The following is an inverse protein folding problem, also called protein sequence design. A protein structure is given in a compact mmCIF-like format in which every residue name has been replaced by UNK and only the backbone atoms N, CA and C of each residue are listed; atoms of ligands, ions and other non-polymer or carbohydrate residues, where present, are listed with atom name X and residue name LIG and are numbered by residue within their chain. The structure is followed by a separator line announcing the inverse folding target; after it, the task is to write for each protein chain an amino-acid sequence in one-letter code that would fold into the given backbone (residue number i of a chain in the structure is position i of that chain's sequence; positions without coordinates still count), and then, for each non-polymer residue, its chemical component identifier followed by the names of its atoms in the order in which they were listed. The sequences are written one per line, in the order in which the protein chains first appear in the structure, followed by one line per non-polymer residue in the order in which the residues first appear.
data_IF_017643509752
#
_entry.id   IF_017643509752
#
_cell.length_a   1.000
_cell.length_b   1.000
_cell.length_c   1.000
_cell.angle_alpha   90.00
_cell.angle_beta   90.00
_cell.angle_gamma   90.00
#
_symmetry.space_group_name_H-M   'P 1'
#
loop_
_entity.id
_entity.type
_entity.pdbx_description
1 polymer ?
#
# COMPACT_ATOMS: atom_id res chain seq x y z
N UNK A 1 14.45 -21.67 -28.01
CA UNK A 1 13.75 -21.55 -26.55
C UNK A 1 14.82 -21.62 -25.77
N UNK A 2 15.07 -21.36 -24.55
CA UNK A 2 15.57 -21.38 -23.37
C UNK A 2 14.97 -22.23 -22.60
N UNK A 3 15.80 -22.87 -21.85
CA UNK A 3 15.37 -24.13 -21.02
C UNK A 3 14.50 -23.35 -19.53
N UNK A 4 13.51 -24.23 -19.16
CA UNK A 4 13.30 -23.58 -17.81
C UNK A 4 14.00 -22.96 -16.34
N UNK A 5 15.23 -23.39 -16.81
CA UNK A 5 16.01 -22.71 -15.40
C UNK A 5 16.45 -21.90 -15.86
N UNK A 6 17.42 -21.54 -17.06
CA UNK A 6 17.76 -20.40 -17.88
C UNK A 6 16.54 -19.45 -17.97
N UNK A 7 15.41 -19.16 -18.19
CA UNK A 7 14.39 -18.62 -18.32
C UNK A 7 14.30 -17.90 -16.33
N UNK A 8 14.33 -18.77 -15.36
CA UNK A 8 14.67 -18.49 -14.24
C UNK A 8 15.67 -18.17 -13.71
N UNK A 9 17.08 -17.91 -14.43
CA UNK A 9 18.13 -16.96 -13.79
C UNK A 9 18.02 -16.03 -14.83
N UNK A 10 17.39 -15.72 -15.98
CA UNK A 10 17.46 -14.79 -16.79
C UNK A 10 16.36 -14.09 -15.96
N UNK A 11 15.26 -13.98 -15.20
CA UNK A 11 14.13 -13.86 -14.41
C UNK A 11 15.03 -12.99 -13.11
N UNK A 12 15.66 -13.51 -12.83
CA UNK A 12 16.29 -13.22 -11.99
C UNK A 12 17.49 -12.00 -11.50
N UNK A 13 18.31 -12.18 -12.91
CA UNK A 13 18.79 -11.14 -13.38
C UNK A 13 18.28 -9.81 -13.35
N UNK A 14 17.32 -10.14 -14.47
CA UNK A 14 16.26 -8.42 -14.90
C UNK A 14 15.68 -7.82 -13.53
N UNK A 15 15.23 -8.63 -12.14
CA UNK A 15 14.95 -8.14 -11.32
C UNK A 15 15.94 -7.58 -10.36
N UNK A 16 17.01 -7.70 -10.38
CA UNK A 16 18.67 -7.15 -10.17
C UNK A 16 18.84 -6.07 -11.02
N UNK A 17 18.23 -6.29 -11.96
CA UNK A 17 18.83 -5.15 -13.08
C UNK A 17 17.73 -3.95 -12.85
N UNK A 18 16.81 -4.29 -12.39
CA UNK A 18 15.19 -3.77 -12.02
C UNK A 18 15.80 -2.63 -10.41
N UNK A 19 17.10 -2.95 -9.70
CA UNK A 19 16.80 -2.19 -8.34
C UNK A 19 17.84 -1.15 -8.39
N UNK A 20 18.22 -1.14 -9.53
CA UNK A 20 19.05 0.07 -9.77
C UNK A 20 17.96 1.49 -10.21
N UNK A 21 18.44 2.50 -9.15
CA UNK A 21 17.50 3.39 -8.95
C UNK A 21 17.66 4.46 -9.89
N UNK A 22 16.73 5.38 -10.48
CA UNK A 22 17.29 6.70 -11.19
C UNK A 22 16.84 7.69 -10.87
N UNK A 23 17.84 8.95 -11.01
CA UNK A 23 17.39 10.63 -10.86
C UNK A 23 16.30 10.56 -11.65
N UNK A 24 15.11 10.95 -11.19
CA UNK A 24 14.30 11.86 -12.37
C UNK A 24 14.03 12.98 -12.33
N UNK A 25 14.68 13.83 -11.79
CA UNK A 25 15.32 15.06 -11.42
C UNK A 25 15.89 15.61 -12.54
N UNK A 26 16.87 15.19 -12.44
CA UNK A 26 17.11 15.41 -14.18
C UNK A 26 16.83 14.74 -15.22
N UNK A 27 15.59 15.45 -16.07
CA UNK A 27 15.06 15.15 -17.04
C UNK A 27 16.30 14.52 -18.49
N UNK A 28 16.85 14.70 -18.01
CA UNK A 28 18.45 14.71 -19.75
C UNK A 28 19.09 13.24 -18.91
N UNK A 29 19.28 13.32 -18.02
CA UNK A 29 20.51 12.20 -18.13
C UNK A 29 19.75 10.28 -17.90
N UNK A 30 20.64 10.06 -18.46
CA UNK A 30 20.14 7.95 -18.44
C UNK A 30 18.99 8.08 -19.23
N UNK A 31 18.56 8.65 -19.99
CA UNK A 31 17.27 8.76 -20.93
C UNK A 31 16.91 7.12 -21.01
N UNK A 32 18.51 6.54 -21.81
CA UNK A 32 18.41 5.67 -22.73
C UNK A 32 18.25 3.94 -21.32
N UNK A 33 19.11 4.47 -20.50
CA UNK A 33 19.00 3.47 -18.95
C UNK A 33 17.71 3.47 -18.05
N UNK A 34 17.02 4.67 -18.75
CA UNK A 34 15.68 4.75 -17.63
C UNK A 34 14.92 3.97 -18.80
N UNK A 35 14.52 4.09 -19.45
CA UNK A 35 13.93 2.99 -20.89
C UNK A 35 14.10 1.98 -20.93
N UNK A 36 15.40 1.64 -20.99
CA UNK A 36 15.87 0.08 -20.59
C UNK A 36 15.32 -0.73 -19.28
N UNK A 37 14.84 0.10 -18.14
CA UNK A 37 14.65 -0.30 -16.85
C UNK A 37 13.04 0.01 -17.21
N UNK A 38 12.62 0.70 -18.11
CA UNK A 38 10.89 0.83 -18.03
C UNK A 38 10.73 -0.03 -18.65
N UNK A 39 11.30 -1.01 -20.07
CA UNK A 39 10.49 -1.88 -20.97
C UNK A 39 10.87 -3.22 -19.64
N UNK A 40 12.32 -3.19 -19.10
CA UNK A 40 12.53 -4.74 -18.78
C UNK A 40 11.14 -4.66 -17.47
N UNK A 41 10.80 -3.67 -16.62
CA UNK A 41 9.90 -3.88 -15.94
C UNK A 41 8.37 -3.94 -16.59
N UNK A 42 8.28 -3.41 -17.68
CA UNK A 42 7.12 -3.93 -18.08
C UNK A 42 6.97 -5.59 -18.75
N UNK A 43 8.27 -5.88 -19.42
CA UNK A 43 8.31 -7.39 -19.66
C UNK A 43 7.96 -8.07 -18.51
N UNK A 44 8.44 -7.81 -17.24
CA UNK A 44 8.25 -8.68 -15.95
C UNK A 44 6.64 -8.64 -15.52
N UNK A 45 6.42 -7.59 -16.23
CA UNK A 45 4.67 -7.66 -15.40
C UNK A 45 3.88 -8.28 -16.40
N UNK A 46 4.27 -8.53 -17.91
CA UNK A 46 3.59 -9.43 -18.61
C UNK A 46 3.98 -10.78 -18.88
N UNK A 47 5.06 -11.01 -17.95
CA UNK A 47 5.87 -12.22 -17.53
C UNK A 47 5.12 -13.17 -16.63
N UNK A 48 5.35 -12.17 -15.33
CA UNK A 48 4.36 -13.18 -14.34
C UNK A 48 3.09 -13.20 -14.66
N UNK A 49 2.03 -12.29 -15.25
CA UNK A 49 0.45 -11.94 -15.48
C UNK A 49 0.39 -13.24 -16.37
N UNK A 50 1.15 -13.69 -17.47
CA UNK A 50 0.93 -14.79 -18.72
C UNK A 50 0.93 -16.02 -17.91
N UNK A 51 2.15 -16.05 -17.50
CA UNK A 51 3.27 -17.62 -17.56
C UNK A 51 2.74 -17.98 -16.10
N UNK A 52 2.63 -19.37 -16.01
CA UNK A 52 2.08 -20.51 -14.66
C UNK A 52 3.47 -20.80 -14.35
N UNK A 53 3.89 -20.84 -12.76
CA UNK A 53 5.06 -21.56 -12.26
C UNK A 53 6.10 -20.67 -12.28
N UNK A 54 5.99 -19.55 -12.89
CA UNK A 54 7.50 -18.61 -13.03
C UNK A 54 7.70 -18.38 -11.34
N UNK A 55 6.84 -18.02 -10.44
CA UNK A 55 7.19 -17.87 -9.02
C UNK A 55 7.60 -18.53 -8.18
N UNK A 56 8.71 -18.90 -8.31
CA UNK A 56 9.39 -20.37 -7.39
C UNK A 56 10.13 -20.09 -6.37
N UNK A 57 10.43 -20.40 -5.47
CA UNK A 57 10.68 -20.10 -3.93
C UNK A 57 11.99 -19.09 -3.42
N UNK A 58 12.94 -19.36 -4.56
CA UNK A 58 14.50 -18.80 -4.86
C UNK A 58 14.24 -17.16 -5.30
N UNK A 59 12.45 -16.98 -6.05
CA UNK A 59 12.94 -15.85 -6.63
C UNK A 59 11.84 -14.93 -5.56
N UNK A 60 11.36 -15.41 -4.35
CA UNK A 60 10.68 -14.24 -3.55
C UNK A 60 11.42 -13.32 -2.91
N UNK A 61 12.98 -13.90 -2.27
CA UNK A 61 14.16 -12.84 -2.21
C UNK A 61 14.33 -12.21 -3.17
N UNK A 62 14.36 -11.87 -4.44
CA UNK A 62 14.75 -10.98 -5.34
C UNK A 62 13.34 -10.11 -5.91
N UNK A 63 12.55 -10.56 -5.59
CA UNK A 63 11.20 -9.75 -5.90
C UNK A 63 11.17 -8.92 -5.06
N UNK A 64 10.48 -9.28 -3.55
CA UNK A 64 10.31 -8.30 -2.94
C UNK A 64 11.34 -7.15 -2.59
N UNK A 65 13.19 -7.88 -2.71
CA UNK A 65 14.33 -6.65 -2.89
C UNK A 65 13.74 -5.47 -4.07
N UNK A 66 13.82 -6.07 -5.37
CA UNK A 66 13.54 -5.30 -6.03
C UNK A 66 12.56 -4.27 -5.95
N UNK A 67 11.33 -4.86 -4.97
CA UNK A 67 9.75 -4.01 -4.79
C UNK A 67 10.09 -3.21 -3.49
N UNK A 68 10.94 -3.35 -2.75
CA UNK A 68 11.48 -2.74 -1.44
C UNK A 68 12.31 -1.56 -1.78
N UNK A 69 13.19 -1.82 -3.07
CA UNK A 69 14.45 -0.89 -3.35
C UNK A 69 14.01 0.35 -4.38
N UNK A 70 12.75 -0.34 -5.21
CA UNK A 70 12.27 0.64 -5.39
C UNK A 70 11.10 1.79 -4.97
N UNK A 71 10.74 1.21 -4.11
CA UNK A 71 9.09 2.21 -3.71
C UNK A 71 9.07 2.28 -2.28
N UNK A 72 10.32 1.76 -1.22
CA UNK A 72 10.49 2.30 0.19
C UNK A 72 11.82 3.70 0.16
N UNK A 73 11.03 4.85 0.10
CA UNK A 73 11.84 5.87 0.37
C UNK A 73 11.18 6.86 1.14
N UNK A 74 12.06 7.78 1.89
CA UNK A 74 11.36 9.15 2.47
C UNK A 74 10.82 9.90 1.82
N UNK A 75 9.43 10.21 2.04
CA UNK A 75 9.03 11.45 1.37
C UNK A 75 9.43 12.62 1.34
N UNK A 76 9.46 13.52 0.02
CA UNK A 76 10.03 14.34 0.33
C UNK A 76 9.10 15.42 1.27
N UNK A 77 9.47 16.62 1.87
CA UNK A 77 8.99 17.39 2.47
C UNK A 77 8.11 17.87 1.91
N UNK A 78 6.17 18.48 2.88
CA UNK A 78 5.50 18.89 1.91
C UNK A 78 6.02 20.41 1.83
N UNK A 79 6.27 20.74 0.12
CA UNK A 79 7.04 22.38 0.13
C UNK A 79 6.02 23.80 1.05
N UNK A 80 4.81 23.02 1.18
CA UNK A 80 3.96 24.02 1.73
C UNK A 80 3.10 23.64 3.30
N UNK A 81 3.71 24.53 4.03
CA UNK A 81 3.17 24.40 5.34
C UNK A 81 2.04 24.90 5.61
N UNK A 82 0.89 25.59 4.75
CA UNK A 82 -0.47 26.08 5.11
C UNK A 82 -0.84 24.99 3.61
N UNK A 83 -0.64 24.15 3.02
CA UNK A 83 -1.00 22.61 2.26
C UNK A 83 -2.52 23.08 2.21
N UNK A 84 -3.49 23.29 1.07
CA UNK A 84 -5.01 23.01 1.74
C UNK A 84 -5.46 21.74 0.61
N UNK A 85 -5.33 20.63 0.99
CA UNK A 85 -5.54 19.58 0.19
C UNK A 85 -7.13 19.64 -0.60
N UNK A 86 -7.94 20.68 -0.35
CA UNK A 86 -9.11 20.41 -1.54
C UNK A 86 -8.48 22.00 -2.54
N UNK A 87 -7.40 22.69 -2.11
CA UNK A 87 -7.78 23.93 -2.88
C UNK A 87 -6.07 23.93 -3.81
N UNK A 88 -4.97 23.15 -3.24
CA UNK A 88 -3.27 22.88 -3.67
C UNK A 88 -3.59 21.77 -4.91
N UNK A 89 -2.44 22.12 -5.93
CA UNK A 89 -2.46 20.79 -6.45
C UNK A 89 -1.13 20.04 -6.34
N UNK A 90 -1.60 18.68 -6.07
CA UNK A 90 -0.59 17.39 -5.52
C UNK A 90 0.87 17.66 -6.16
N UNK A 91 1.85 17.55 -5.40
CA UNK A 91 2.88 17.23 -6.02
C UNK A 91 3.07 16.01 -6.68
N UNK A 92 3.47 15.71 -8.09
CA UNK A 92 3.56 14.39 -8.47
C UNK A 92 5.03 13.82 -8.50
N UNK A 93 4.83 12.53 -7.86
CA UNK A 93 5.50 11.50 -8.22
C UNK A 93 6.78 11.58 -9.44
N UNK A 94 8.41 12.31 -9.52
CA UNK A 94 9.17 12.48 -10.92
C UNK A 94 8.89 11.05 -11.71
N UNK A 95 9.43 9.95 -10.63
CA UNK A 95 9.64 8.52 -10.76
C UNK A 95 8.63 7.72 -11.46
N UNK A 96 7.55 8.27 -11.43
CA UNK A 96 6.03 7.30 -11.30
C UNK A 96 6.52 6.37 -12.99
N UNK A 97 6.79 6.66 -13.99
CA UNK A 97 6.80 5.74 -14.99
C UNK A 97 7.64 4.81 -15.17
N UNK A 98 8.49 4.69 -13.37
CA UNK A 98 9.60 3.30 -12.93
C UNK A 98 8.12 2.82 -11.72
N UNK A 99 7.63 3.78 -11.02
CA UNK A 99 6.96 3.32 -9.85
C UNK A 99 5.75 2.55 -10.25
N UNK A 100 5.01 3.13 -10.89
CA UNK A 100 3.68 2.55 -11.45
C UNK A 100 4.06 1.06 -11.89
N UNK A 101 5.56 0.73 -12.82
CA UNK A 101 5.04 -0.64 -13.04
C UNK A 101 5.57 -1.26 -12.06
N UNK A 102 6.83 -0.84 -10.99
CA UNK A 102 6.71 -1.46 -9.73
C UNK A 102 5.56 -1.85 -9.09
N UNK A 103 4.68 -0.79 -9.02
CA UNK A 103 3.49 -1.21 -8.30
C UNK A 103 2.61 -2.23 -8.78
N UNK A 104 2.27 -2.18 -10.07
CA UNK A 104 1.32 -3.18 -10.70
C UNK A 104 2.03 -4.60 -10.95
N UNK A 105 3.54 -4.87 -10.89
CA UNK A 105 4.20 -6.41 -10.75
C UNK A 105 4.46 -6.58 -9.40
N UNK A 106 3.80 -5.79 -8.47
CA UNK A 106 3.58 -5.78 -7.01
C UNK A 106 2.19 -6.17 -6.91
N UNK A 107 1.25 -6.15 -7.35
CA UNK A 107 0.01 -6.55 -7.51
C UNK A 107 -0.26 -7.72 -8.20
N UNK A 108 0.07 -7.75 -9.49
CA UNK A 108 0.13 -9.16 -10.27
C UNK A 108 0.69 -9.96 -9.37
N UNK A 109 1.78 -9.97 -8.98
CA UNK A 109 2.63 -10.56 -8.36
C UNK A 109 1.44 -11.37 -6.83
N UNK A 110 0.82 -10.34 -5.91
CA UNK A 110 0.40 -11.00 -4.81
C UNK A 110 -0.65 -11.39 -5.34
N UNK A 111 -1.24 -11.21 -6.57
CA UNK A 111 -2.67 -11.87 -7.00
C UNK A 111 -3.01 -12.75 -7.47
N UNK A 112 -1.48 -13.37 -8.16
CA UNK A 112 -1.08 -14.46 -8.91
C UNK A 112 -1.52 -15.75 -8.15
N UNK A 113 -2.14 -16.83 -8.79
CA UNK A 113 -2.92 -17.95 -8.34
C UNK A 113 -1.38 -18.84 -7.60
N UNK A 114 -0.30 -18.87 -8.14
CA UNK A 114 1.16 -19.51 -7.53
C UNK A 114 1.96 -18.83 -6.45
N UNK A 115 1.06 -17.52 -5.93
CA UNK A 115 1.70 -16.92 -4.58
C UNK A 115 1.28 -17.48 -3.41
N UNK A 116 2.37 -17.61 -2.28
CA UNK A 116 2.64 -18.89 -1.49
C UNK A 116 2.65 -18.08 -0.02
N UNK A 117 1.92 -17.65 0.75
CA UNK A 117 1.71 -16.80 1.76
C UNK A 117 2.45 -17.15 2.83
N UNK A 118 2.73 -18.70 2.95
CA UNK A 118 3.78 -19.38 3.77
C UNK A 118 5.24 -19.12 3.22
N UNK A 119 5.52 -18.97 2.01
CA UNK A 119 7.00 -18.40 1.84
C UNK A 119 7.18 -16.98 2.11
N UNK A 120 6.23 -16.08 1.52
CA UNK A 120 6.09 -14.80 1.48
C UNK A 120 6.69 -13.99 2.40
N UNK A 121 5.99 -14.61 4.04
CA UNK A 121 5.87 -14.40 4.82
C UNK A 121 7.68 -14.20 5.55
N UNK A 122 8.54 -15.17 4.94
CA UNK A 122 9.69 -14.81 5.50
C UNK A 122 10.24 -13.44 4.94
N UNK A 123 9.62 -12.81 4.11
CA UNK A 123 10.24 -11.16 3.47
C UNK A 123 9.37 -10.39 3.73
N UNK A 124 7.92 -10.53 3.37
CA UNK A 124 6.57 -9.52 4.09
C UNK A 124 6.32 -9.81 5.76
N UNK A 125 7.53 -9.18 6.29
CA UNK A 125 7.34 -8.92 7.85
C UNK A 125 6.57 -7.43 8.51
N UNK A 126 6.53 -7.34 10.16
CA UNK A 126 5.75 -6.21 10.46
C UNK A 126 6.80 -4.89 10.11
N UNK A 127 7.94 -5.23 9.20
CA UNK A 127 8.82 -3.97 9.24
C UNK A 127 8.61 -3.23 8.08
N UNK A 128 8.31 -4.52 6.77
CA UNK A 128 7.85 -4.25 5.48
C UNK A 128 6.26 -3.93 5.65
N UNK A 129 5.64 -3.88 6.20
CA UNK A 129 4.08 -3.36 6.14
C UNK A 129 4.30 -2.27 7.04
N UNK A 130 5.25 -2.23 8.20
CA UNK A 130 5.88 -0.55 8.42
C UNK A 130 6.37 0.19 7.75
N UNK A 131 7.23 0.32 6.45
CA UNK A 131 7.53 0.93 5.54
C UNK A 131 6.62 1.10 4.48
N UNK A 132 5.48 0.53 4.26
CA UNK A 132 4.41 0.43 3.21
C UNK A 132 3.29 1.52 3.72
N UNK A 133 3.08 1.32 5.22
CA UNK A 133 2.25 2.40 5.67
C UNK A 133 2.57 3.54 5.50
N UNK A 134 3.95 3.96 5.98
CA UNK A 134 4.51 5.63 5.92
C UNK A 134 4.25 5.90 4.24
N UNK A 135 4.14 5.26 3.41
CA UNK A 135 3.77 5.34 1.61
C UNK A 135 2.42 6.54 1.52
N UNK A 136 1.53 5.72 2.51
CA UNK A 136 0.31 6.45 2.51
C UNK A 136 0.54 8.12 2.56
N UNK A 137 0.96 8.55 3.08
CA UNK A 137 1.19 9.63 3.44
C UNK A 137 1.67 10.98 1.59
N UNK A 138 1.99 9.75 1.14
CA UNK A 138 2.25 10.17 -0.40
C UNK A 138 1.52 11.43 -0.61
N UNK A 139 2.00 12.72 -1.30
CA UNK A 139 0.94 14.15 -1.96
C UNK A 139 0.37 12.91 -2.99
N UNK A 140 0.99 12.15 -4.11
CA UNK A 140 0.65 11.67 -5.35
C UNK A 140 -0.88 10.76 -5.47
N UNK A 141 -2.01 11.27 -5.60
CA UNK A 141 -3.17 10.21 -5.47
C UNK A 141 -2.87 8.98 -5.98
N UNK A 142 -2.15 8.94 -7.41
CA UNK A 142 -2.21 7.57 -7.73
C UNK A 142 -1.16 6.38 -7.15
N UNK A 143 -0.48 6.73 -6.32
CA UNK A 143 0.27 6.04 -5.81
C UNK A 143 -0.22 5.71 -4.64
N UNK A 144 -1.35 6.63 -3.59
CA UNK A 144 -2.30 6.07 -2.51
C UNK A 144 -3.09 5.11 -3.21
N UNK A 145 -3.52 5.04 -4.24
CA UNK A 145 -5.09 4.10 -5.18
C UNK A 145 -3.37 2.49 -4.85
N UNK A 146 -2.67 2.75 -5.61
CA UNK A 146 -2.20 1.15 -5.89
C UNK A 146 -1.68 0.50 -4.25
N UNK A 147 -1.03 1.75 -3.30
CA UNK A 147 -1.01 1.15 -1.80
C UNK A 147 -2.12 0.81 -1.24
N UNK A 148 -3.35 1.54 -1.18
CA UNK A 148 -4.72 0.75 -1.26
C UNK A 148 -4.69 -0.20 -1.12
N UNK A 149 -4.68 -0.69 -2.32
CA UNK A 149 -5.06 -2.35 -3.24
C UNK A 149 -4.06 -3.33 -2.50
N UNK A 150 -2.90 -2.75 -2.84
CA UNK A 150 -1.84 -3.33 -2.08
C UNK A 150 -1.83 -4.19 -0.66
N UNK A 151 -1.66 -2.74 0.40
CA UNK A 151 -2.32 -3.19 1.67
C UNK A 151 -3.56 -4.07 1.95
N UNK A 152 -4.18 -3.70 1.41
CA UNK A 152 -5.86 -4.85 1.20
C UNK A 152 -5.58 -6.31 0.61
N UNK A 153 -4.75 -6.63 -0.06
CA UNK A 153 -4.21 -7.81 -0.60
C UNK A 153 -3.63 -8.49 0.58
N UNK A 154 -2.14 -7.48 0.89
CA UNK A 154 -1.51 -8.07 2.22
C UNK A 154 -2.58 -8.94 3.20
N UNK A 155 -3.68 -7.71 3.93
CA UNK A 155 -4.68 -7.88 5.09
C UNK A 155 -4.89 -9.51 4.84
N UNK A 156 -5.85 -9.45 3.57
CA UNK A 156 -6.02 -10.57 3.44
C UNK A 156 -5.76 -11.49 3.49
N UNK A 157 -4.62 -12.09 2.51
CA UNK A 157 -3.47 -12.94 2.47
C UNK A 157 -2.80 -13.41 3.79
N UNK A 158 -2.38 -12.25 4.44
CA UNK A 158 -1.34 -12.45 5.56
C UNK A 158 -2.11 -12.22 6.72
N UNK A 159 -3.13 -13.94 7.80
CA UNK A 159 -3.61 -13.46 8.70
C UNK A 159 -2.87 -12.97 10.07
N UNK A 160 -1.29 -12.90 9.75
CA UNK A 160 -0.49 -13.08 11.31
C UNK A 160 0.09 -11.53 10.82
N UNK A 161 -0.35 -10.82 9.81
CA UNK A 161 -0.35 -9.50 9.67
C UNK A 161 -1.28 -8.84 10.32
N UNK A 162 -2.36 -9.35 10.38
CA UNK A 162 -3.89 -8.67 10.66
C UNK A 162 -4.05 -7.51 12.01
N UNK A 163 -3.61 -8.14 12.75
CA UNK A 163 -3.54 -7.33 14.10
C UNK A 163 -2.50 -6.59 13.94
N UNK A 164 -1.30 -6.35 14.04
CA UNK A 164 -0.60 -5.20 13.36
C UNK A 164 -0.59 -4.39 13.01
N UNK A 165 -1.32 -4.49 11.75
CA UNK A 165 -1.75 -3.41 10.40
C UNK A 165 -3.01 -2.69 11.12
N UNK A 166 -4.05 -3.30 11.40
CA UNK A 166 -4.81 -2.62 12.52
C UNK A 166 -4.62 -1.54 13.26
N UNK A 167 -3.49 -2.26 14.43
CA UNK A 167 -3.08 -1.25 15.43
C UNK A 167 -2.11 -0.32 14.69
N UNK A 168 -1.26 -0.04 13.59
CA UNK A 168 -0.50 0.65 12.98
C UNK A 168 -1.57 1.75 12.94
N UNK A 169 -2.51 1.18 11.51
CA UNK A 169 -3.36 2.28 11.14
C UNK A 169 -4.02 3.19 12.27
N UNK A 170 -4.41 2.41 13.25
CA UNK A 170 -5.28 2.66 14.54
C UNK A 170 -4.20 4.04 14.94
N UNK A 171 -2.29 3.84 15.37
CA UNK A 171 -1.64 5.04 15.66
C UNK A 171 -1.88 6.08 14.66
N UNK A 172 -1.86 5.93 13.67
CA UNK A 172 -1.73 7.10 12.72
C UNK A 172 -2.61 7.74 12.42
N UNK A 173 -3.78 7.23 12.89
CA UNK A 173 -5.08 7.94 12.88
C UNK A 173 -5.20 8.74 14.63
N UNK A 174 -4.72 7.78 15.42
CA UNK A 174 -4.07 9.20 16.75
C UNK A 174 -3.53 10.24 16.54
N UNK A 175 -2.35 9.36 16.05
CA UNK A 175 -1.27 10.68 15.55
C UNK A 175 -2.16 11.99 14.83
N UNK A 176 -2.78 11.84 13.84
CA UNK A 176 -3.33 12.74 12.74
C UNK A 176 -4.67 13.42 13.80
N UNK A 177 -5.19 12.88 14.60
CA UNK A 177 -6.14 13.78 15.31
C UNK A 177 -5.74 14.62 16.49
N UNK A 178 -4.88 13.79 17.08
CA UNK A 178 -4.14 14.84 18.14
C UNK A 178 -2.54 15.39 18.36
N UNK A 179 -2.05 15.03 17.26
CA UNK A 179 -0.57 15.66 17.26
C UNK A 179 -0.53 16.43 15.71
N UNK A 180 -0.97 15.94 14.72
CA UNK A 180 -0.20 16.81 13.63
C UNK A 180 -1.45 17.50 12.46
N UNK A 181 -2.83 16.52 12.94
CA UNK A 181 -3.62 17.13 11.89
C UNK A 181 -3.02 17.15 10.89
N UNK A 182 -2.55 16.51 10.11
CA UNK A 182 -2.08 16.15 8.56
C UNK A 182 -1.90 14.84 8.40
N UNK A 183 -2.11 14.10 7.42
CA UNK A 183 -1.91 13.31 7.01
C UNK A 183 -2.86 12.85 5.45
N UNK A 184 -1.58 12.91 4.25
CA UNK A 184 -2.53 12.83 3.08
C UNK A 184 -3.72 11.10 2.81
N UNK A 185 -3.25 10.21 3.53
CA UNK A 185 -4.24 8.93 2.60
C UNK A 185 -5.19 8.35 3.77
N UNK A 186 -5.77 9.38 4.90
CA UNK A 186 -6.36 8.98 5.50
C UNK A 186 -7.91 8.25 4.51
N UNK A 187 -8.09 8.70 3.77
CA UNK A 187 -9.87 7.98 2.91
C UNK A 187 -9.03 6.82 2.73
N UNK A 188 -8.16 6.83 1.83
CA UNK A 188 -7.95 5.48 1.27
C UNK A 188 -7.79 4.46 2.61
N UNK A 189 -6.88 4.60 4.01
CA UNK A 189 -7.05 3.77 4.50
C UNK A 189 -8.49 3.66 5.75
N UNK A 190 -9.36 4.47 5.72
CA UNK A 190 -10.61 4.33 5.68
C UNK A 190 -11.71 3.30 4.71
N UNK A 191 -11.04 3.27 3.49
CA UNK A 191 -11.75 2.88 2.50
C UNK A 191 -11.16 1.17 3.09
N UNK A 192 -9.96 0.80 3.29
CA UNK A 192 -9.58 -0.88 3.82
C UNK A 192 -10.30 -1.33 5.43
N UNK A 193 -10.57 -0.04 5.80
CA UNK A 193 -11.24 -0.60 7.17
C UNK A 193 -12.53 -0.88 6.87
N UNK A 194 -13.10 -0.11 6.33
CA UNK A 194 -14.50 -0.62 5.63
C UNK A 194 -15.01 -1.69 5.06
N UNK A 195 -14.13 -1.97 4.57
CA UNK A 195 -13.86 -3.66 3.62
C UNK A 195 -13.42 -4.65 5.07
N UNK A 196 -12.66 -4.30 5.95
CA UNK A 196 -12.13 -4.85 7.06
C UNK A 196 -13.36 -5.37 8.27
N UNK A 197 -14.04 -3.83 8.28
CA UNK A 197 -15.14 -3.94 9.59
C UNK A 197 -15.74 -4.68 9.03
N UNK A 198 -16.65 -4.40 7.87
CA UNK A 198 -17.73 -5.52 6.94
C UNK A 198 -17.24 -7.67 7.10
N UNK A 199 -16.36 -7.42 7.43
CA UNK A 199 -15.16 -9.25 7.40
C UNK A 199 -15.43 -9.25 8.55
N UNK A 200 -15.93 -8.18 9.86
CA UNK A 200 -15.74 -8.48 11.61
C UNK A 200 -16.74 -10.04 11.83
N UNK A 201 -16.04 -11.01 12.44
CA UNK A 201 -17.04 -11.97 13.26
C UNK A 201 -18.18 -11.00 14.04
N UNK A 202 -19.14 -11.54 14.49
CA UNK A 202 -20.01 -11.84 15.59
C UNK A 202 -19.85 -12.93 16.84
N UNK A 203 -19.90 -12.30 17.96
CA UNK A 203 -19.92 -11.21 18.54
C UNK A 203 -18.74 -10.13 18.03
N UNK A 204 -18.97 -8.59 17.96
CA UNK A 204 -17.93 -7.79 18.00
C UNK A 204 -17.08 -7.91 19.26
N UNK A 205 -15.58 -8.14 18.89
CA UNK A 205 -14.74 -7.71 19.68
C UNK A 205 -14.49 -6.77 20.49
N UNK A 206 -14.10 -6.40 21.99
CA UNK A 206 -14.12 -5.29 22.69
C UNK A 206 -13.10 -3.95 21.97
N UNK A 207 -11.99 -4.44 21.32
CA UNK A 207 -11.16 -4.01 20.74
C UNK A 207 -11.85 -3.42 19.35
N UNK A 208 -12.25 -3.74 19.08
CA UNK A 208 -12.92 -3.05 18.07
C UNK A 208 -14.25 -2.32 17.97
N UNK A 209 -15.09 -2.27 19.13
CA UNK A 209 -15.71 -1.33 20.02
C UNK A 209 -15.30 -0.68 20.45
N UNK A 210 -13.85 -0.15 20.86
CA UNK A 210 -13.04 1.05 21.26
C UNK A 210 -12.54 1.32 20.29
N UNK A 211 -11.87 1.09 19.20
CA UNK A 211 -11.49 1.15 17.99
C UNK A 211 -12.68 2.24 17.54
N UNK A 212 -13.91 2.01 17.25
CA UNK A 212 -14.98 2.58 17.02
C UNK A 212 -15.17 3.63 17.92
N UNK A 213 -15.14 3.93 19.02
CA UNK A 213 -15.38 4.92 19.98
C UNK A 213 -14.56 6.03 20.36
N UNK A 214 -13.25 5.27 20.25
CA UNK A 214 -11.80 6.13 20.68
C UNK A 214 -10.66 6.68 19.27
N UNK A 215 -11.36 5.97 17.79
CA UNK A 215 -10.82 6.83 16.87
C UNK A 215 -11.35 7.16 15.72
N UNK A 216 -12.36 6.41 15.36
CA UNK A 216 -13.51 6.53 14.15
C UNK A 216 -14.61 7.75 14.88
N UNK A 217 -14.91 7.75 15.78
CA UNK A 217 -15.94 8.85 16.67
C UNK A 217 -14.77 10.50 16.65
N UNK A 218 -13.90 10.35 17.37
CA UNK A 218 -13.00 11.15 17.20
C UNK A 218 -12.39 12.09 15.66
N UNK A 219 -12.54 11.17 14.70
CA UNK A 219 -11.86 11.59 13.33
C UNK A 219 -13.37 12.84 12.79
N UNK A 220 -14.18 12.47 13.09
CA UNK A 220 -15.15 14.06 12.82
C UNK A 220 -15.02 15.49 12.94
N UNK A 221 -14.01 15.27 14.01
CA UNK A 221 -13.45 17.09 14.82
C UNK A 221 -12.42 16.85 13.53
N UNK A 222 -12.24 16.92 12.82
CA UNK A 222 -10.90 16.84 11.67
C UNK A 222 -11.00 17.98 10.88
N UNK A 223 -10.48 19.10 10.77
CA UNK A 223 -10.37 20.43 9.88
C UNK A 223 -10.73 19.46 8.13
N UNK A 224 -9.96 18.39 7.87
CA UNK A 224 -9.90 18.47 7.21
C UNK A 224 -11.40 17.28 6.28
N UNK A 225 -12.21 17.23 7.36
CA UNK A 225 -13.56 15.94 7.38
C UNK A 225 -14.08 15.83 5.97
N UNK A 226 -14.14 17.34 5.09
CA UNK A 226 -14.62 17.07 4.07
C UNK A 226 -14.23 15.76 2.78
N UNK A 227 -12.81 15.56 3.02
CA UNK A 227 -11.83 14.59 2.05
C UNK A 227 -12.30 13.30 2.26
N UNK A 228 -12.62 12.34 3.24
CA UNK A 228 -12.49 11.42 3.76
C UNK A 228 -14.25 11.32 4.53
N UNK A 229 -15.29 12.19 5.13
CA UNK A 229 -16.17 12.19 5.09
C UNK A 229 -16.94 10.93 4.65
N UNK A 230 -17.18 10.54 3.64
CA UNK A 230 -18.05 9.43 2.96
C UNK A 230 -17.82 8.20 3.43
N UNK A 231 -16.27 7.98 3.68
CA UNK A 231 -15.64 6.83 3.39
C UNK A 231 -15.39 6.47 5.12
N UNK A 232 -15.18 7.70 6.27
CA UNK A 232 -15.17 7.46 7.39
C UNK A 232 -17.30 7.33 7.65
N UNK A 233 -18.19 7.71 7.28
CA UNK A 233 -19.63 7.60 7.68
C UNK A 233 -19.77 6.22 6.81
N UNK A 234 -19.13 5.54 5.91
CA UNK A 234 -19.77 4.43 5.83
C UNK A 234 -18.51 3.08 6.45
N UNK A 235 -17.70 3.39 7.08
CA UNK A 235 -17.10 2.49 8.30
C UNK A 235 -18.16 2.62 9.64
N UNK A 236 -18.52 3.76 9.78
CA UNK A 236 -19.29 4.16 11.21
C UNK A 236 -20.89 2.97 10.67
N UNK A 237 -21.08 3.05 9.70
CA UNK A 237 -22.44 2.61 9.31
C UNK A 237 -22.38 0.82 9.41
N UNK A 238 -21.04 0.36 8.97
CA UNK A 238 -21.15 -0.82 8.99
C UNK A 238 -20.75 -1.39 9.94
N UNK A 239 -20.78 -0.50 11.13
CA UNK A 239 -19.91 -1.02 12.77
C UNK A 239 -21.60 -1.28 12.94
N UNK A 240 -22.62 0.00 13.16
CA UNK A 240 -23.80 -0.69 13.17
C UNK A 240 -25.12 -1.20 12.89
N UNK A 241 -24.67 -1.61 11.58
CA UNK A 241 -25.13 -2.81 11.32
C UNK A 241 -25.02 -4.11 11.79
N UNK A 242 -23.21 -3.70 12.06
CA UNK A 242 -23.11 -5.60 12.86
C UNK A 242 -23.23 -5.45 13.95
N UNK A 243 -23.63 -4.36 15.21
CA UNK A 243 -24.05 -4.26 16.15
C UNK A 243 -24.98 -3.05 16.35
N UNK A 244 -26.06 -3.05 16.68
CA UNK A 244 -27.17 -1.91 16.71
C UNK A 244 -27.30 -1.36 18.29
N UNK A 245 -27.03 -2.18 18.92
CA UNK A 245 -25.96 -1.74 20.97
C UNK A 245 -25.52 -0.61 20.70
N UNK A 246 -24.99 0.14 19.65
CA UNK A 246 -23.71 0.58 19.47
C UNK A 246 -24.69 1.94 18.60
N UNK A 247 -25.42 2.11 18.36
CA UNK A 247 -26.21 3.44 18.09
C UNK A 247 -26.58 4.57 19.08
N UNK A 248 -26.93 3.98 20.31
CA UNK A 248 -26.81 5.09 21.50
C UNK A 248 -25.74 5.92 21.95
N UNK A 249 -24.36 4.53 21.86
CA UNK A 249 -23.01 5.80 22.43
C UNK A 249 -22.08 6.44 21.07
N UNK A 250 -22.91 6.50 19.57
CA UNK A 250 -22.50 6.99 18.51
C UNK A 250 -22.95 8.53 18.05
#
# INVERSE_FOLDING_TARGET
DATFNEQQDLFCQKLQQCCVLFDFMDSVSDLKSKEIKRATLNELVEYVSTNRGVIVESAYADIVKMISSNIFRTLPPSDNPDFDPEEDEPTLEASWPHIQLVYEFFLRFLESPDFQPSIAKRYIDQKFVQQLLELFDSEDPRERDFLKTVLHRIYGKFLGLRAFIRKQINNIFLRFIYETEHFNGVAELLEILGSIINGFALPLKAEHKQFLMKVLIPMHTAKGLALFHAQLAYCVVQFLEKDTTLTEPV
#
